data_IF_227412065554
#
_entry.id   IF_227412065554
#
_cell.length_a   1.000
_cell.length_b   1.000
_cell.length_c   1.000
_cell.angle_alpha   90.00
_cell.angle_beta   90.00
_cell.angle_gamma   90.00
#
_symmetry.space_group_name_H-M   'P 1'
#
loop_
_entity.id
_entity.type
_entity.pdbx_description
1 polymer ?
#
# COMPACT_ATOMS: atom_id res chain seq x y z
N UNK A 1 -11.90 -2.29 26.17
CA UNK A 1 -12.24 -2.89 25.45
C UNK A 1 -12.35 -2.62 24.11
N UNK A 2 -12.23 -2.69 24.09
CA UNK A 2 -11.83 -2.14 23.66
C UNK A 2 -12.28 -2.46 22.44
N UNK A 3 -11.84 -2.26 22.09
CA UNK A 3 -12.06 -1.74 20.76
C UNK A 3 -13.18 -2.40 19.98
N UNK A 4 -14.01 -2.06 20.72
CA UNK A 4 -15.57 -2.64 19.78
C UNK A 4 -15.80 -2.04 18.21
N UNK A 5 -15.49 -0.49 18.01
CA UNK A 5 -15.85 -0.54 17.18
C UNK A 5 -15.22 -0.75 16.03
N UNK A 6 -14.35 -1.28 15.94
CA UNK A 6 -13.46 -2.40 14.71
C UNK A 6 -14.53 -3.72 14.28
N UNK A 7 -15.84 -4.08 15.20
CA UNK A 7 -16.64 -4.96 15.08
C UNK A 7 -17.33 -4.59 14.47
N UNK A 8 -17.66 -2.94 14.37
CA UNK A 8 -18.81 -2.08 13.85
C UNK A 8 -18.48 -1.39 12.64
N UNK A 9 -17.47 -1.41 12.77
CA UNK A 9 -17.12 -0.61 11.38
C UNK A 9 -17.56 -1.49 9.84
N UNK A 10 -17.85 -0.68 8.93
CA UNK A 10 -18.01 -1.45 7.63
C UNK A 10 -16.88 -2.19 6.83
N UNK A 11 -17.06 -3.08 6.90
CA UNK A 11 -15.56 -3.83 6.20
C UNK A 11 -14.68 -2.82 5.03
N UNK A 12 -15.38 -2.14 4.11
CA UNK A 12 -14.60 -1.20 3.51
C UNK A 12 -13.73 -0.17 4.24
N UNK A 13 -14.63 0.05 5.40
CA UNK A 13 -13.39 0.84 6.69
C UNK A 13 -12.09 0.19 7.07
N UNK A 14 -12.37 -1.08 7.25
CA UNK A 14 -11.67 -2.02 8.32
C UNK A 14 -10.51 -2.10 6.67
N UNK A 15 -10.92 -2.13 5.55
CA UNK A 15 -9.83 -2.71 4.45
C UNK A 15 -9.00 -1.17 3.87
N UNK A 16 -9.80 -0.01 4.19
CA UNK A 16 -9.33 1.07 3.96
C UNK A 16 -7.42 0.98 4.89
N UNK A 17 -8.48 1.15 6.09
CA UNK A 17 -7.11 1.25 7.11
C UNK A 17 -5.85 0.46 6.98
N UNK A 18 -6.38 -1.03 6.90
CA UNK A 18 -5.57 -2.01 6.44
C UNK A 18 -4.58 -1.44 5.50
N UNK A 19 -4.84 -1.16 4.75
CA UNK A 19 -4.12 -0.32 3.29
C UNK A 19 -3.30 1.09 3.84
N UNK A 20 -3.58 1.49 4.52
CA UNK A 20 -3.29 2.71 5.35
C UNK A 20 -2.25 2.39 6.11
N UNK A 21 -2.53 1.24 7.39
CA UNK A 21 -1.32 0.75 7.37
C UNK A 21 -0.26 0.31 7.22
N UNK A 22 -0.66 -0.59 5.93
CA UNK A 22 0.88 -1.20 5.04
C UNK A 22 1.91 0.23 4.62
N UNK A 23 1.57 0.84 4.09
CA UNK A 23 1.99 2.09 3.85
C UNK A 23 2.77 3.11 4.51
N UNK A 24 2.16 3.11 6.15
CA UNK A 24 2.80 3.47 7.43
C UNK A 24 3.63 2.69 7.65
N UNK A 25 3.68 1.52 8.12
CA UNK A 25 4.61 0.56 8.00
C UNK A 25 6.01 0.65 7.40
N UNK A 26 6.04 1.06 6.03
CA UNK A 26 6.96 1.21 4.68
C UNK A 26 7.07 2.44 5.10
N UNK A 27 6.74 3.49 5.56
CA UNK A 27 7.44 4.71 5.72
C UNK A 27 8.09 4.72 6.92
N UNK A 28 7.51 3.63 8.17
CA UNK A 28 7.78 3.87 8.99
C UNK A 28 10.00 2.65 9.07
N UNK A 29 9.83 2.12 7.68
CA UNK A 29 10.98 0.88 7.57
C UNK A 29 10.92 0.35 8.55
N UNK A 30 8.94 -0.28 9.22
CA UNK A 30 9.13 -1.32 10.06
C UNK A 30 8.88 -2.22 9.10
N UNK A 31 9.93 -2.90 8.89
CA UNK A 31 9.80 -4.94 8.30
C UNK A 31 8.56 -6.14 9.34
N UNK A 32 8.70 -5.91 10.42
CA UNK A 32 7.96 -6.54 11.13
C UNK A 32 6.80 -6.31 10.74
N UNK A 33 6.24 -4.67 11.44
CA UNK A 33 4.95 -4.70 11.42
C UNK A 33 4.17 -4.21 10.03
N UNK A 34 5.35 -4.40 9.44
CA UNK A 34 4.74 -4.53 7.55
C UNK A 34 3.83 -6.19 7.13
N UNK A 35 4.83 -6.74 7.71
CA UNK A 35 4.43 -8.69 7.24
C UNK A 35 3.91 -8.90 7.92
N UNK A 36 3.47 -8.32 9.24
CA UNK A 36 1.96 -8.54 10.07
C UNK A 36 1.40 -8.31 9.00
N UNK A 37 0.65 -7.84 8.76
CA UNK A 37 -0.49 -7.34 8.03
C UNK A 37 -0.88 -8.36 7.02
N UNK A 38 -0.01 -9.25 6.40
CA UNK A 38 -0.26 -10.11 5.63
C UNK A 38 -1.05 -11.21 6.09
N UNK A 39 -1.44 -11.99 5.90
CA UNK A 39 -1.82 -13.47 5.69
C UNK A 39 -0.93 -14.45 6.17
N UNK A 40 -0.90 -15.29 6.50
CA UNK A 40 0.58 -16.29 6.67
C UNK A 40 0.75 -16.78 5.13
N UNK A 41 0.11 -17.02 4.04
CA UNK A 41 0.07 -17.33 2.66
C UNK A 41 0.20 -16.15 1.79
N UNK A 42 0.23 -14.85 2.53
CA UNK A 42 -0.27 -13.65 1.72
C UNK A 42 0.71 -13.44 1.07
N UNK A 43 0.97 -12.96 -0.58
CA UNK A 43 1.93 -12.58 -1.20
C UNK A 43 2.64 -11.06 -1.56
N UNK A 44 3.11 -10.83 -1.49
CA UNK A 44 3.87 -9.38 -2.39
C UNK A 44 4.59 -9.30 -3.33
N UNK A 45 4.41 -8.10 -4.34
CA UNK A 45 4.26 -8.35 -5.98
C UNK A 45 5.37 -6.55 -5.50
N UNK A 46 5.99 -6.58 -6.24
CA UNK A 46 7.03 -5.13 -5.93
C UNK A 46 6.86 -4.89 -7.07
N UNK A 47 7.37 -3.30 -6.78
CA UNK A 47 7.28 -2.02 -8.32
C UNK A 47 8.22 -2.75 -9.60
N UNK A 48 9.12 -3.67 -9.50
CA UNK A 48 9.63 -4.35 -10.71
C UNK A 48 9.27 -5.77 -10.87
N UNK A 49 8.87 -5.92 -10.40
CA UNK A 49 8.12 -7.72 -10.76
C UNK A 49 8.59 -8.66 -9.72
N UNK A 50 9.03 -8.33 -8.63
CA UNK A 50 9.85 -9.36 -7.68
C UNK A 50 8.44 -10.10 -7.06
N UNK A 51 8.42 -11.21 -6.95
CA UNK A 51 7.21 -11.87 -6.11
C UNK A 51 8.10 -12.68 -4.77
N UNK A 52 7.09 -11.89 -3.85
CA UNK A 52 8.06 -12.34 -2.14
C UNK A 52 6.26 -13.27 -1.72
N UNK A 53 6.48 -14.83 -1.39
CA UNK A 53 5.26 -15.40 -1.20
C UNK A 53 5.30 -16.07 0.61
N UNK A 54 4.55 -15.78 1.30
CA UNK A 54 4.38 -15.89 3.09
C UNK A 54 4.91 -15.00 3.77
N UNK A 55 4.16 -15.01 4.48
CA UNK A 55 4.23 -13.59 5.94
C UNK A 55 5.66 -13.47 5.85
N UNK A 56 6.56 -14.72 6.29
CA UNK A 56 7.50 -14.48 7.08
C UNK A 56 8.69 -14.32 6.16
N UNK A 57 8.54 -14.74 4.66
CA UNK A 57 9.57 -14.45 3.42
C UNK A 57 9.48 -12.56 3.05
N UNK A 58 8.16 -12.26 3.27
CA UNK A 58 8.03 -10.74 3.39
C UNK A 58 8.72 -10.10 4.03
N UNK A 59 8.42 -10.61 5.33
CA UNK A 59 9.64 -9.80 6.62
C UNK A 59 10.88 -10.20 6.68
N UNK A 60 11.21 -11.18 5.88
CA UNK A 60 12.74 -10.68 5.66
C UNK A 60 13.14 -10.28 4.62
N UNK A 61 12.44 -10.18 3.93
CA UNK A 61 12.48 -9.23 2.26
C UNK A 61 12.56 -7.93 2.57
N UNK A 62 11.72 -7.38 3.40
CA UNK A 62 11.61 -6.30 3.52
C UNK A 62 12.87 -6.02 4.55
N UNK A 63 13.25 -6.45 5.69
CA UNK A 63 14.45 -6.13 6.36
C UNK A 63 15.43 -6.14 5.98
N UNK A 64 15.75 -6.79 4.93
CA UNK A 64 17.11 -6.63 3.94
C UNK A 64 16.90 -5.56 2.76
N UNK A 65 15.53 -5.02 2.87
CA UNK A 65 15.53 -3.75 1.72
C UNK A 65 16.23 -3.10 2.60
N UNK A 66 14.85 -2.51 3.93
CA UNK A 66 15.39 -1.54 4.57
C UNK A 66 16.91 -1.26 5.52
N UNK A 67 17.38 -2.79 5.06
CA UNK A 67 18.83 -2.49 6.03
C UNK A 67 19.61 -2.00 4.95
N UNK A 68 19.60 -2.03 3.45
CA UNK A 68 20.47 -1.82 2.70
C UNK A 68 20.44 -0.65 1.73
N UNK A 69 18.86 -0.37 2.03
CA UNK A 69 18.53 0.79 0.75
C UNK A 69 17.99 1.99 1.71
N UNK A 70 18.06 3.38 1.63
CA UNK A 70 17.33 4.23 1.80
C UNK A 70 15.74 4.50 1.10
N UNK A 71 14.44 3.87 1.73
CA UNK A 71 13.51 3.94 1.14
C UNK A 71 13.11 5.09 0.56
N UNK A 72 12.33 5.30 -0.30
CA UNK A 72 11.48 6.37 -0.39
C UNK A 72 9.95 6.55 0.12
N UNK A 73 9.37 7.68 0.61
CA UNK A 73 7.46 7.53 1.22
C UNK A 73 7.01 7.97 0.44
N UNK A 74 5.26 6.55 0.78
CA UNK A 74 4.55 7.09 -0.21
C UNK A 74 3.67 7.75 0.11
N UNK A 75 2.81 8.50 -0.63
CA UNK A 75 1.34 8.95 -0.62
C UNK A 75 0.84 8.36 -1.79
N UNK A 76 -0.28 8.04 -0.82
CA UNK A 76 -1.50 7.86 -1.93
C UNK A 76 -2.70 7.98 -2.32
N UNK A 77 -3.77 8.32 -2.93
CA UNK A 77 -4.88 8.24 -2.84
C UNK A 77 -5.65 6.68 -3.38
N UNK A 78 -6.42 6.76 -2.31
CA UNK A 78 -7.63 5.53 -2.76
C UNK A 78 -8.63 5.47 -3.58
N UNK A 79 -8.55 4.76 -4.70
CA UNK A 79 -9.71 4.74 -6.03
C UNK A 79 -10.84 3.94 -5.56
N UNK A 80 -10.69 2.73 -4.63
CA UNK A 80 -12.17 2.04 -4.74
C UNK A 80 -11.26 1.27 -2.96
N UNK A 81 -12.65 0.76 -2.77
CA UNK A 81 -12.71 -0.36 -1.99
C UNK A 81 -14.29 -1.01 -1.60
N UNK A 82 -13.80 -2.30 -2.09
CA UNK A 82 -15.27 -3.43 -2.63
C UNK A 82 -15.32 -4.22 -2.09
N UNK A 83 -16.30 -4.70 -1.68
CA UNK A 83 -16.34 -6.57 -1.09
C UNK A 83 -16.72 -7.28 -1.84
N UNK A 84 -15.65 -8.16 -2.38
CA UNK A 84 -15.82 -10.00 -3.39
C UNK A 84 -16.88 -10.36 -3.12
N UNK A 85 -16.60 -10.55 -1.53
CA UNK A 85 -17.48 -11.89 -1.12
C UNK A 85 -17.39 -11.16 0.76
N UNK A 86 -18.43 -12.08 1.77
CA UNK A 86 -18.29 -11.79 2.34
C UNK A 86 -17.25 -11.28 3.37
N UNK A 87 -15.91 -12.08 2.80
CA UNK A 87 -14.97 -12.16 3.59
C UNK A 87 -13.85 -11.58 2.99
N UNK A 88 -14.24 -10.74 2.09
CA UNK A 88 -12.66 -10.96 0.52
C UNK A 88 -12.87 -9.54 0.19
N UNK A 89 -12.00 -8.83 0.01
CA UNK A 89 -12.50 -7.29 -0.48
C UNK A 89 -11.06 -6.60 -1.56
N UNK A 90 -11.40 -5.94 -2.63
CA UNK A 90 -10.42 -5.65 -3.17
C UNK A 90 -10.21 -3.58 -3.30
N UNK A 91 -9.33 -3.61 -2.66
CA UNK A 91 -9.08 -2.32 -3.06
C UNK A 91 -7.92 -1.94 -3.82
N UNK A 92 -7.88 -0.41 -4.82
CA UNK A 92 -6.62 -0.19 -5.79
C UNK A 92 -7.08 1.11 -5.23
N UNK A 93 -5.50 1.94 -5.14
CA UNK A 93 -4.81 2.65 -5.12
C UNK A 93 -4.11 3.63 -6.24
N UNK A 94 -3.57 4.87 -6.35
CA UNK A 94 -2.65 5.39 -7.06
C UNK A 94 -1.49 5.68 -6.01
N UNK A 95 -0.44 5.79 -6.05
CA UNK A 95 0.87 5.87 -5.00
C UNK A 95 1.92 6.78 -5.53
N UNK A 96 2.61 7.84 -5.15
CA UNK A 96 3.73 8.27 -5.27
C UNK A 96 5.26 7.70 -4.49
N UNK A 97 6.03 8.06 -5.04
CA UNK A 97 6.94 8.19 -3.64
C UNK A 97 7.86 9.37 -3.97
N UNK A 98 8.11 9.63 -2.34
CA UNK A 98 9.16 10.95 -2.04
C UNK A 98 10.44 10.21 -1.52
N UNK A 99 11.26 10.77 -2.93
CA UNK A 99 12.53 9.96 -2.33
C UNK A 99 13.38 10.72 -1.64
N UNK A 100 14.43 10.08 -0.81
CA UNK A 100 14.70 10.56 0.30
C UNK A 100 15.57 12.04 0.01
N UNK A 101 15.66 12.63 0.92
CA UNK A 101 15.96 14.00 0.94
C UNK A 101 15.31 14.92 0.06
N UNK A 102 14.11 14.76 -0.46
CA UNK A 102 13.27 15.41 -1.52
C UNK A 102 11.95 15.79 -0.77
N UNK A 103 11.35 16.39 -1.09
CA UNK A 103 10.49 17.04 -0.43
C UNK A 103 8.82 16.72 -1.50
N UNK A 104 9.18 16.21 -2.64
CA UNK A 104 8.47 15.94 -4.06
C UNK A 104 8.42 14.78 -4.84
N UNK A 105 7.43 14.29 -5.41
CA UNK A 105 7.23 12.80 -5.72
C UNK A 105 8.13 12.96 -6.87
N UNK A 106 8.78 11.12 -7.37
CA UNK A 106 9.52 11.36 -8.14
C UNK A 106 8.23 10.84 -9.12
N UNK A 107 8.05 11.36 -10.51
CA UNK A 107 7.20 10.49 -11.10
C UNK A 107 7.49 9.50 -11.79
N UNK A 108 8.42 9.12 -12.09
CA UNK A 108 8.81 7.58 -12.61
C UNK A 108 8.70 6.67 -11.48
N UNK A 109 8.57 6.60 -10.51
CA UNK A 109 8.02 6.05 -9.57
C UNK A 109 6.54 5.54 -9.03
N UNK A 110 5.77 6.64 -9.45
CA UNK A 110 4.52 6.40 -9.65
C UNK A 110 3.56 4.93 -10.04
N UNK A 111 2.64 4.16 -9.25
CA UNK A 111 2.53 2.83 -9.09
C UNK A 111 0.55 3.18 -9.20
N UNK A 112 0.27 2.08 -9.31
CA UNK A 112 -1.03 1.83 -9.51
C UNK A 112 -0.95 0.54 -8.09
N UNK A 113 -1.59 0.52 -7.26
CA UNK A 113 -1.73 -0.70 -6.02
C UNK A 113 -2.59 -1.44 -6.14
N UNK A 114 -2.67 -2.95 -5.96
CA UNK A 114 -3.88 -3.69 -5.94
C UNK A 114 -4.04 -4.18 -4.58
N UNK A 115 -4.50 -4.31 -3.56
CA UNK A 115 -4.64 -5.44 -2.48
C UNK A 115 -6.11 -6.15 -2.58
N UNK A 116 -5.17 -7.53 -2.52
CA UNK A 116 -7.04 -8.41 -2.16
C UNK A 116 -6.24 -8.27 -0.25
N UNK A 117 -7.77 -8.34 0.38
CA UNK A 117 -8.26 -8.37 1.62
C UNK A 117 -8.58 -9.44 2.08
N UNK A 118 -8.03 -10.40 3.09
CA UNK A 118 -9.11 -11.62 3.41
C UNK A 118 -9.75 -11.56 4.79
N UNK A 119 -11.16 -12.16 5.43
CA UNK A 119 -11.00 -11.69 6.78
C UNK A 119 -11.08 -13.38 7.49
N UNK A 120 -10.30 -13.29 8.14
CA UNK A 120 -9.74 -14.92 8.61
C UNK A 120 -9.88 -14.89 10.23
N UNK A 121 -10.90 -15.89 11.14
CA UNK A 121 -10.80 -15.62 12.81
C UNK A 121 -11.19 -14.05 12.59
N UNK A 122 -12.20 -12.91 12.37
CA UNK A 122 -12.44 -11.95 12.40
C UNK A 122 -11.64 -10.96 12.55
N UNK A 123 -10.52 -11.24 11.13
CA UNK A 123 -9.57 -10.82 11.26
C UNK A 123 -9.07 -10.09 10.16
N UNK A 124 -9.24 -8.78 9.47
CA UNK A 124 -8.54 -8.61 7.76
C UNK A 124 -7.15 -8.68 8.01
N UNK A 125 -6.69 -9.45 6.69
CA UNK A 125 -4.99 -9.56 6.33
C UNK A 125 -4.83 -9.55 5.07
N UNK A 126 -4.20 -9.18 4.51
CA UNK A 126 -3.60 -8.91 3.21
C UNK A 126 -2.88 -10.29 2.45
N UNK A 127 -3.88 -10.47 1.78
CA UNK A 127 -3.50 -12.21 0.82
C UNK A 127 -3.03 -11.75 -0.73
N UNK A 128 -3.16 -10.22 -1.18
CA UNK A 128 -2.12 -10.13 -2.37
C UNK A 128 -1.96 -8.36 -2.12
N UNK A 129 -0.96 -8.18 -2.25
CA UNK A 129 -0.78 -6.66 -2.42
C UNK A 129 0.69 -6.38 -3.72
N UNK A 130 -0.13 -6.05 -4.64
CA UNK A 130 0.45 -6.01 -6.05
C UNK A 130 0.74 -4.28 -6.81
N UNK A 131 1.98 -4.09 -6.87
CA UNK A 131 2.28 -2.79 -7.39
C UNK A 131 2.35 -2.63 -8.76
N UNK A 132 2.15 -1.72 -9.63
CA UNK A 132 2.61 -2.34 -11.32
C UNK A 132 2.87 -0.65 -11.60
N UNK A 133 4.18 0.01 -11.76
CA UNK A 133 4.20 0.95 -12.83
C UNK A 133 3.49 1.58 -13.57
N UNK A 134 3.10 2.76 -13.05
CA UNK A 134 1.48 3.65 -13.85
C UNK A 134 2.52 3.96 -15.01
N UNK A 135 2.93 3.66 -16.37
CA UNK A 135 3.81 3.73 -17.19
C UNK A 135 3.01 5.03 -18.09
N UNK A 136 2.10 4.26 -18.21
CA UNK A 136 0.61 5.06 -19.45
C UNK A 136 1.42 5.59 -20.70
N UNK A 137 1.82 4.45 -21.09
CA UNK A 137 2.44 4.19 -22.73
C UNK A 137 1.81 5.30 -23.52
N UNK A 138 3.06 6.18 -24.09
CA UNK A 138 1.98 7.04 -25.28
C UNK A 138 1.13 7.63 -24.78
N UNK A 139 0.94 8.30 -23.76
CA UNK A 139 -0.92 8.71 -23.21
C UNK A 139 0.04 10.01 -21.70
N UNK A 140 1.16 10.90 -21.84
CA UNK A 140 1.82 11.84 -21.31
C UNK A 140 0.65 12.59 -20.15
N UNK A 141 -0.18 13.10 -21.07
CA UNK A 141 -1.41 13.38 -20.13
C UNK A 141 -1.75 12.85 -19.14
N UNK A 142 -1.79 11.03 -19.29
CA UNK A 142 -2.41 10.88 -18.00
C UNK A 142 -1.23 10.78 -16.96
N UNK A 143 -0.18 10.18 -17.49
CA UNK A 143 0.90 10.61 -16.28
C UNK A 143 1.20 11.99 -15.47
N UNK A 144 0.95 12.79 -16.50
CA UNK A 144 0.67 14.40 -15.78
C UNK A 144 -0.24 14.24 -14.02
N UNK A 145 -1.18 13.75 -15.38
CA UNK A 145 -2.71 14.01 -14.39
C UNK A 145 -2.60 13.28 -13.34
N UNK A 146 -1.87 11.98 -12.87
CA UNK A 146 -1.78 11.07 -11.75
C UNK A 146 -0.87 11.99 -10.64
N UNK A 147 0.18 12.46 -11.57
CA UNK A 147 1.47 13.41 -10.54
C UNK A 147 0.87 14.27 -9.82
N UNK A 148 0.58 15.19 -10.56
CA UNK A 148 -0.47 16.43 -10.05
C UNK A 148 -1.68 16.28 -8.95
N UNK A 149 -2.43 15.03 -8.80
CA UNK A 149 -3.35 14.94 -7.88
C UNK A 149 -2.31 13.96 -6.96
N UNK A 150 -1.44 13.29 -7.29
CA UNK A 150 -0.35 12.86 -5.96
C UNK A 150 0.27 14.14 -5.12
N UNK A 151 0.60 15.25 -6.06
CA UNK A 151 1.02 16.08 -5.80
C UNK A 151 0.77 17.04 -4.81
N UNK A 152 -1.19 17.22 -5.33
CA UNK A 152 -2.01 17.62 -4.43
C UNK A 152 -2.03 17.00 -3.33
N UNK A 153 -2.32 15.80 -3.01
CA UNK A 153 -2.17 14.98 -1.85
C UNK A 153 -0.92 15.00 -0.92
N UNK A 154 -0.05 15.31 -1.14
CA UNK A 154 1.11 15.48 -0.42
C UNK A 154 1.34 16.76 0.12
N UNK A 155 0.36 17.47 -0.34
CA UNK A 155 0.60 19.02 -0.28
C UNK A 155 -0.55 19.36 1.21
N UNK A 156 -1.48 17.96 0.87
CA UNK A 156 -2.57 18.26 2.37
C UNK A 156 -1.83 17.33 3.57
N UNK A 157 -1.27 16.70 3.58
CA UNK A 157 -0.61 15.40 3.89
C UNK A 157 0.98 16.64 4.70
N UNK A 158 1.37 17.40 4.41
CA UNK A 158 2.37 18.43 4.72
C UNK A 158 1.82 19.26 5.42
N UNK A 159 0.01 19.85 5.34
CA UNK A 159 -0.08 20.64 6.14
C UNK A 159 -1.20 20.79 7.48
N UNK A 160 -1.08 19.05 7.03
CA UNK A 160 -1.85 17.81 8.31
C UNK A 160 -1.41 18.00 9.48
#
# INVERSE_FOLDING_TARGET
>A
MTSGQSIDAPPETAVRELYRQILETWNKRNARDYALLFASDGSLVGFDGSQVNGQLDIGAHLTEVFMHHQTPRYVSIVSEARMLGTDVALLRASAGLVPPDKDDIDPALNAIQSMVAVRRGGTWKIALFQNTPAAFHQRPELAKQLTEELRAKLAEASRG
#
